data_IF_212593060735
#
_entry.id   IF_212593060735
#
_cell.length_a   1.000
_cell.length_b   1.000
_cell.length_c   1.000
_cell.angle_alpha   90.00
_cell.angle_beta   90.00
_cell.angle_gamma   90.00
#
_symmetry.space_group_name_H-M   'P 1'
#
loop_
_entity.id
_entity.type
_entity.pdbx_description
1 polymer ?
#
# COMPACT_ATOMS: atom_id res chain seq x y z
N UNK A 1 29.75 -74.95 11.97
CA UNK A 1 29.03 -73.56 12.35
C UNK A 1 29.67 -72.19 11.36
N UNK A 2 28.72 -71.84 10.92
CA UNK A 2 28.76 -70.54 9.52
C UNK A 2 28.76 -69.41 10.33
N UNK A 3 29.27 -68.65 10.42
CA UNK A 3 29.25 -66.89 10.25
C UNK A 3 28.40 -66.44 9.34
N UNK A 4 27.52 -65.47 9.33
CA UNK A 4 26.39 -64.79 8.52
C UNK A 4 27.02 -62.98 8.72
N UNK A 5 27.83 -62.56 7.55
CA UNK A 5 27.84 -60.94 8.10
C UNK A 5 26.40 -60.14 7.48
N UNK A 6 26.42 -59.10 8.34
CA UNK A 6 25.28 -57.85 8.49
C UNK A 6 25.62 -57.24 6.51
N UNK A 7 24.50 -56.63 6.13
CA UNK A 7 24.54 -55.50 4.90
C UNK A 7 23.86 -55.09 5.24
N UNK A 8 24.40 -53.97 5.72
CA UNK A 8 23.59 -52.27 5.98
C UNK A 8 23.55 -51.45 4.40
N UNK A 9 22.52 -51.61 4.16
CA UNK A 9 21.93 -50.46 2.73
C UNK A 9 21.38 -49.26 3.52
N UNK A 10 22.17 -48.21 3.65
CA UNK A 10 22.19 -46.49 3.48
C UNK A 10 20.94 -46.47 2.18
N UNK A 11 20.07 -45.60 2.42
CA UNK A 11 18.96 -44.80 1.56
C UNK A 11 18.48 -43.72 2.40
N UNK A 12 18.74 -42.86 2.58
CA UNK A 12 17.86 -41.64 2.02
C UNK A 12 18.88 -40.34 1.46
N UNK A 13 19.03 -40.04 0.03
CA UNK A 13 20.00 -38.91 -0.42
C UNK A 13 19.05 -38.49 -1.38
N UNK A 14 18.04 -39.21 -2.02
CA UNK A 14 17.05 -38.95 -3.07
C UNK A 14 16.05 -37.45 -2.94
N UNK A 15 15.52 -37.52 -1.78
CA UNK A 15 14.22 -36.73 -1.47
C UNK A 15 15.05 -35.35 -1.72
N UNK A 16 15.96 -35.10 -0.87
CA UNK A 16 16.73 -33.72 -0.71
C UNK A 16 17.24 -33.25 -1.89
N UNK A 17 17.54 -33.67 -2.85
CA UNK A 17 17.94 -33.14 -4.50
C UNK A 17 16.80 -32.43 -4.98
N UNK A 18 15.68 -33.35 -5.03
CA UNK A 18 14.20 -33.07 -5.75
C UNK A 18 13.84 -31.60 -5.22
N UNK A 19 13.60 -31.51 -3.85
CA UNK A 19 13.31 -30.26 -3.49
C UNK A 19 14.30 -28.83 -3.59
N UNK A 20 15.55 -29.29 -3.53
CA UNK A 20 16.61 -28.14 -3.87
C UNK A 20 16.59 -27.69 -5.43
N UNK A 21 16.42 -28.94 -6.59
CA UNK A 21 16.28 -28.94 -7.71
C UNK A 21 15.00 -28.01 -8.19
N UNK A 22 13.44 -28.32 -7.23
CA UNK A 22 12.31 -27.73 -8.09
C UNK A 22 12.04 -26.58 -6.93
N UNK A 23 12.92 -26.03 -5.72
CA UNK A 23 12.73 -24.72 -5.73
C UNK A 23 14.31 -23.58 -6.34
N UNK A 24 14.84 -24.03 -6.71
CA UNK A 24 15.67 -23.57 -7.91
C UNK A 24 15.34 -23.40 -9.20
N UNK A 25 14.59 -24.25 -9.79
CA UNK A 25 13.81 -24.55 -10.91
C UNK A 25 12.63 -23.45 -10.25
N UNK A 26 12.07 -23.40 -9.86
CA UNK A 26 10.66 -22.21 -9.23
C UNK A 26 11.20 -21.10 -9.33
N UNK A 27 12.20 -20.98 -8.79
CA UNK A 27 13.25 -19.54 -8.60
C UNK A 27 13.62 -18.54 -9.56
N UNK A 28 13.72 -19.72 -11.01
CA UNK A 28 14.05 -18.72 -12.57
C UNK A 28 12.88 -18.32 -13.00
N UNK A 29 11.08 -18.65 -12.70
CA UNK A 29 10.68 -18.15 -13.42
C UNK A 29 9.59 -17.46 -12.70
N UNK A 30 10.26 -16.60 -11.47
CA UNK A 30 9.15 -15.84 -10.06
C UNK A 30 9.64 -14.21 -10.88
N UNK A 31 8.45 -13.63 -11.28
CA UNK A 31 8.69 -12.15 -11.28
C UNK A 31 8.88 -11.56 -9.53
N UNK A 32 10.30 -11.17 -9.99
CA UNK A 32 10.67 -10.68 -8.76
C UNK A 32 10.66 -8.61 -8.94
N UNK A 33 9.79 -8.29 -7.77
CA UNK A 33 9.89 -7.22 -7.62
C UNK A 33 11.30 -6.11 -7.20
N UNK A 34 11.53 -4.89 -7.88
CA UNK A 34 12.65 -4.30 -7.50
C UNK A 34 12.37 -3.14 -6.18
N UNK A 35 12.66 -3.49 -5.22
CA UNK A 35 12.54 -2.62 -4.42
C UNK A 35 13.86 -1.32 -3.99
N UNK A 36 13.46 0.03 -4.07
CA UNK A 36 13.99 0.95 -4.23
C UNK A 36 14.44 1.42 -2.59
N UNK A 37 15.60 1.47 -2.03
CA UNK A 37 16.04 1.59 -0.85
C UNK A 37 17.37 2.57 -1.16
N UNK A 38 17.34 4.14 -1.12
CA UNK A 38 18.31 4.77 -1.06
C UNK A 38 19.10 4.89 -0.20
N UNK A 39 18.74 4.92 1.23
CA UNK A 39 19.41 5.15 2.01
C UNK A 39 19.47 3.70 3.21
N UNK A 40 20.63 3.53 3.11
CA UNK A 40 20.84 2.20 4.37
C UNK A 40 19.82 2.57 5.85
N UNK A 41 19.07 3.45 5.87
CA UNK A 41 18.77 3.78 7.09
C UNK A 41 18.47 2.27 7.74
N UNK A 42 19.04 2.03 9.26
CA UNK A 42 18.39 0.92 9.72
C UNK A 42 17.27 0.73 9.83
N UNK A 43 16.63 1.56 10.08
CA UNK A 43 14.87 1.68 10.44
C UNK A 43 13.86 1.72 8.55
N UNK A 44 13.32 0.47 9.10
CA UNK A 44 12.41 0.17 7.69
C UNK A 44 10.98 0.45 7.87
N UNK A 45 9.89 0.93 8.03
CA UNK A 45 8.97 0.81 8.05
C UNK A 45 7.67 -0.25 7.38
N UNK A 46 7.03 -1.20 7.92
CA UNK A 46 6.95 -2.41 7.48
C UNK A 46 7.54 -3.54 6.48
N UNK A 47 8.43 -3.63 7.19
CA UNK A 47 9.55 -4.21 6.48
C UNK A 47 9.45 -5.71 5.71
N UNK A 48 8.12 -6.17 6.49
CA UNK A 48 7.56 -7.42 5.84
C UNK A 48 6.35 -7.32 4.99
N UNK A 49 5.93 -5.85 5.10
CA UNK A 49 4.65 -5.72 3.95
C UNK A 49 4.69 -6.59 2.72
N UNK A 50 6.01 -6.08 1.91
CA UNK A 50 5.97 -5.72 0.45
C UNK A 50 6.18 -8.08 0.61
N UNK A 51 6.89 -8.94 1.12
CA UNK A 51 7.03 -9.75 1.16
C UNK A 51 5.92 -10.70 1.38
N UNK A 52 4.94 -10.28 2.18
CA UNK A 52 3.75 -10.86 3.04
C UNK A 52 2.84 -10.80 1.60
N UNK A 53 3.28 -9.95 1.40
CA UNK A 53 2.10 -9.55 -0.27
C UNK A 53 2.35 -10.31 -1.37
N UNK A 54 2.99 -10.44 -1.41
CA UNK A 54 3.79 -11.56 -2.65
C UNK A 54 3.42 -12.81 -2.36
N UNK A 55 4.03 -13.03 -0.77
CA UNK A 55 3.68 -14.41 -0.78
C UNK A 55 1.51 -14.54 -1.17
N UNK A 56 0.75 -13.66 -0.46
CA UNK A 56 -0.28 -13.76 -0.69
C UNK A 56 -1.08 -13.64 -2.13
N UNK A 57 -0.12 -13.23 -3.20
CA UNK A 57 -0.81 -12.86 -4.49
C UNK A 57 -0.42 -14.27 -4.88
N UNK A 58 0.80 -14.40 -4.27
CA UNK A 58 0.78 -16.39 -5.01
C UNK A 58 -0.34 -17.37 -4.62
N UNK A 59 -0.39 -17.21 -2.81
CA UNK A 59 -1.62 -18.01 -2.55
C UNK A 59 -2.57 -18.19 -3.08
N UNK A 60 -3.50 -16.93 -3.60
CA UNK A 60 -4.46 -16.22 -4.01
C UNK A 60 -4.94 -16.32 -5.70
N UNK A 61 -3.46 -16.68 -6.77
CA UNK A 61 -3.77 -16.48 -7.73
C UNK A 61 -2.32 -17.28 -8.64
N UNK A 62 -2.97 -17.54 -9.82
CA UNK A 62 -1.93 -18.23 -10.78
C UNK A 62 -0.49 -17.35 -11.02
N UNK A 63 -0.18 -16.21 -10.78
CA UNK A 63 0.79 -15.33 -10.76
C UNK A 63 2.30 -16.58 -9.78
N UNK A 64 3.36 -15.84 -10.16
CA UNK A 64 4.71 -16.40 -9.48
C UNK A 64 5.26 -15.35 -9.64
N UNK A 65 5.21 -14.33 -8.04
CA UNK A 65 6.01 -13.43 -7.34
C UNK A 65 7.15 -14.33 -6.40
N UNK A 66 8.50 -13.11 -6.64
CA UNK A 66 9.20 -14.33 -5.60
C UNK A 66 9.00 -12.96 -4.76
N UNK A 67 8.67 -14.18 -3.20
CA UNK A 67 8.73 -12.93 -2.06
C UNK A 67 9.92 -12.60 -1.61
N UNK A 68 11.21 -12.39 -2.14
CA UNK A 68 12.20 -11.47 -1.76
C UNK A 68 12.47 -11.00 -2.74
N UNK A 69 12.54 -10.00 -2.43
CA UNK A 69 12.32 -8.54 -3.39
C UNK A 69 14.45 -8.76 -3.48
N UNK A 70 14.17 -7.43 -4.55
CA UNK A 70 15.45 -7.26 -4.99
C UNK A 70 15.85 -6.03 -4.62
N UNK A 71 16.61 -5.79 -3.91
CA UNK A 71 16.71 -4.31 -3.04
C UNK A 71 18.16 -3.46 -3.71
N UNK A 72 17.65 -2.38 -4.54
CA UNK A 72 18.57 -1.55 -5.26
C UNK A 72 18.62 0.08 -4.35
N UNK A 73 19.88 0.63 -4.42
CA UNK A 73 19.88 1.79 -3.71
C UNK A 73 19.91 3.29 -4.70
N UNK A 74 19.51 3.00 -5.48
CA UNK A 74 19.59 3.52 -6.82
C UNK A 74 18.82 3.28 -8.27
N UNK A 75 18.29 4.48 -9.08
CA UNK A 75 17.71 3.89 -10.34
C UNK A 75 18.23 4.07 -11.37
N UNK A 76 19.87 4.08 -11.48
CA UNK A 76 20.32 3.81 -12.36
C UNK A 76 21.02 2.44 -12.41
N UNK A 77 20.56 1.68 -11.22
CA UNK A 77 21.22 0.39 -10.93
C UNK A 77 20.78 -0.42 -12.45
N UNK A 78 21.87 -0.99 -13.18
CA UNK A 78 21.41 -2.37 -14.11
C UNK A 78 20.32 -3.09 -13.98
N UNK A 79 20.08 -3.36 -12.83
CA UNK A 79 19.24 -4.69 -12.81
C UNK A 79 17.84 -4.20 -12.30
N UNK A 80 17.82 -2.85 -12.61
CA UNK A 80 16.06 -2.07 -12.80
C UNK A 80 15.82 -2.93 -13.67
N UNK A 81 16.87 -2.68 -15.30
CA UNK A 81 16.21 -3.16 -16.24
C UNK A 81 15.99 -4.41 -16.50
N UNK A 82 16.49 -5.35 -15.54
CA UNK A 82 15.67 -6.91 -15.58
C UNK A 82 14.54 -7.32 -15.15
N UNK A 83 13.60 -6.24 -14.61
CA UNK A 83 12.57 -6.69 -14.02
C UNK A 83 11.78 -5.08 -14.40
N UNK A 84 10.42 -6.00 -14.02
CA UNK A 84 9.04 -5.43 -14.61
C UNK A 84 8.64 -4.32 -13.77
N UNK A 85 8.34 -4.47 -12.27
CA UNK A 85 7.68 -3.99 -11.55
C UNK A 85 9.39 -3.68 -10.62
N UNK A 86 9.07 -2.21 -10.29
CA UNK A 86 9.46 -0.78 -9.28
C UNK A 86 8.31 -0.60 -8.09
N UNK A 87 9.02 -0.77 -7.04
CA UNK A 87 8.38 -0.70 -5.23
C UNK A 87 9.08 0.36 -4.95
N UNK A 88 9.21 1.31 -4.14
CA UNK A 88 9.17 2.40 -3.31
C UNK A 88 7.67 2.70 -2.61
N UNK A 89 8.23 2.10 -1.09
CA UNK A 89 7.59 3.02 -0.02
C UNK A 89 8.21 4.36 0.40
N UNK A 90 7.01 5.03 -0.02
CA UNK A 90 7.75 6.47 0.48
C UNK A 90 7.94 6.96 1.08
N UNK A 91 7.46 6.10 2.75
CA UNK A 91 7.27 6.63 4.43
C UNK A 91 8.49 5.93 5.14
N UNK A 92 9.40 5.37 3.62
CA UNK A 92 10.77 4.29 4.43
C UNK A 92 11.79 5.59 4.35
N UNK A 93 11.33 6.96 3.17
CA UNK A 93 12.41 7.37 3.01
C UNK A 93 11.62 8.88 2.63
N UNK A 94 12.21 9.23 3.99
CA UNK A 94 11.61 10.81 4.40
C UNK A 94 11.92 11.78 3.61
N UNK A 95 13.39 11.71 2.80
CA UNK A 95 13.49 12.35 1.78
C UNK A 95 13.57 11.58 0.38
N UNK A 96 13.10 12.19 -0.77
CA UNK A 96 13.53 11.56 -1.82
C UNK A 96 13.63 12.51 -2.57
N UNK A 97 15.42 12.69 -2.63
CA UNK A 97 15.94 13.15 -3.93
C UNK A 97 16.37 12.39 -4.96
N UNK A 98 16.44 12.63 -6.27
CA UNK A 98 17.29 11.81 -7.38
C UNK A 98 18.12 13.09 -8.28
N UNK A 99 18.99 12.26 -8.69
CA UNK A 99 20.02 12.96 -9.55
C UNK A 99 19.99 12.77 -10.99
N UNK A 100 20.26 13.54 -11.82
CA UNK A 100 20.17 13.63 -13.12
C UNK A 100 19.89 12.19 -14.26
N UNK A 101 20.95 10.94 -13.78
CA UNK A 101 21.39 9.55 -13.97
C UNK A 101 20.13 9.05 -13.11
N UNK A 102 19.59 9.22 -12.38
CA UNK A 102 18.56 8.38 -11.91
C UNK A 102 17.14 8.92 -12.53
N UNK A 103 16.75 10.02 -12.45
CA UNK A 103 15.39 11.18 -13.21
C UNK A 103 15.85 10.33 -14.95
N UNK A 104 16.68 10.09 -15.41
CA UNK A 104 16.89 9.89 -16.77
C UNK A 104 17.03 7.82 -16.74
N UNK A 105 17.24 7.14 -15.39
CA UNK A 105 17.05 5.84 -16.04
C UNK A 105 16.09 5.21 -15.44
N UNK A 106 15.18 6.35 -14.78
CA UNK A 106 13.29 6.09 -14.04
C UNK A 106 12.45 6.47 -15.62
N UNK A 107 13.07 7.39 -16.14
CA UNK A 107 12.53 7.91 -17.38
C UNK A 107 12.39 6.60 -18.87
N UNK A 108 13.29 6.10 -18.78
CA UNK A 108 14.07 4.89 -19.55
C UNK A 108 13.11 3.99 -19.01
N UNK A 109 13.11 3.04 -17.76
CA UNK A 109 12.37 1.95 -16.98
C UNK A 109 10.70 2.19 -17.60
N UNK A 110 10.50 3.13 -17.65
CA UNK A 110 8.61 3.44 -17.77
C UNK A 110 8.74 3.85 -19.71
N UNK A 111 9.82 4.48 -20.09
CA UNK A 111 9.17 4.32 -21.81
C UNK A 111 9.18 3.14 -22.32
N UNK A 112 10.01 1.99 -21.45
CA UNK A 112 10.44 0.42 -22.12
C UNK A 112 9.04 -0.67 -21.29
N UNK A 113 8.23 0.07 -20.81
CA UNK A 113 7.12 -0.71 -20.45
C UNK A 113 7.47 -1.24 -18.89
N UNK A 114 8.32 -0.58 -17.99
CA UNK A 114 8.32 -0.85 -16.62
C UNK A 114 6.81 0.20 -15.52
N UNK A 115 6.43 -0.75 -14.58
CA UNK A 115 5.63 0.12 -13.85
C UNK A 115 6.39 -0.11 -12.30
N UNK A 116 5.55 1.11 -12.14
CA UNK A 116 5.93 1.74 -10.56
C UNK A 116 5.29 2.15 -9.95
N UNK A 117 4.91 1.67 -8.76
CA UNK A 117 4.32 1.77 -7.51
C UNK A 117 5.10 2.49 -6.43
N UNK A 118 4.18 3.71 -6.27
CA UNK A 118 4.76 4.47 -5.35
C UNK A 118 3.93 4.41 -3.45
N UNK A 119 3.99 3.03 -3.00
CA UNK A 119 3.23 2.67 -1.64
C UNK A 119 3.65 4.42 -0.83
N UNK A 120 2.64 5.05 -0.24
CA UNK A 120 2.76 6.25 0.91
C UNK A 120 3.21 7.07 0.03
N UNK A 121 3.18 7.21 -1.65
CA UNK A 121 3.38 8.70 -2.25
C UNK A 121 2.56 9.63 -2.56
N UNK A 122 1.11 9.41 -1.89
CA UNK A 122 0.25 10.08 -1.45
C UNK A 122 0.15 10.60 0.04
N UNK A 123 0.40 11.72 0.87
CA UNK A 123 0.59 11.87 2.57
C UNK A 123 0.12 13.15 2.78
N UNK A 124 -1.28 13.16 3.80
CA UNK A 124 -2.20 14.81 3.89
C UNK A 124 -1.17 14.88 4.99
N UNK A 125 -0.57 16.82 4.58
CA UNK A 125 0.55 17.24 5.36
C UNK A 125 0.30 17.06 7.36
N UNK A 126 -0.98 16.66 7.52
CA UNK A 126 -1.27 16.79 8.95
C UNK A 126 -0.76 15.55 9.70
N UNK A 127 -0.89 14.54 8.56
CA UNK A 127 -0.62 13.20 9.21
C UNK A 127 0.85 13.07 9.98
N UNK A 128 2.22 14.27 9.38
CA UNK A 128 3.21 14.25 9.69
C UNK A 128 3.96 12.90 9.67
N UNK A 129 4.43 12.77 11.12
CA UNK A 129 5.10 11.36 11.27
C UNK A 129 4.45 9.85 11.99
N UNK A 130 3.14 10.18 11.84
CA UNK A 130 2.24 9.33 12.18
C UNK A 130 1.65 7.64 11.39
N UNK A 131 2.04 6.63 11.75
CA UNK A 131 2.52 5.67 11.47
C UNK A 131 0.98 4.14 11.46
N UNK A 132 0.28 4.57 11.43
CA UNK A 132 -1.21 3.71 11.38
C UNK A 132 -1.94 4.19 11.05
N UNK A 133 -2.19 5.33 9.80
CA UNK A 133 -3.04 6.45 9.43
C UNK A 133 -3.43 6.50 8.17
N UNK A 134 -3.96 6.08 7.11
CA UNK A 134 -4.28 6.44 5.99
C UNK A 134 -5.18 7.62 5.71
N UNK A 135 -5.24 8.25 5.21
CA UNK A 135 -6.12 9.78 4.81
C UNK A 135 -6.11 9.44 2.96
N UNK A 136 -7.54 9.61 2.63
CA UNK A 136 -8.07 9.30 1.29
C UNK A 136 -7.76 11.40 0.53
N UNK A 137 -6.71 11.40 0.41
CA UNK A 137 -5.99 12.73 -0.29
C UNK A 137 -5.59 12.12 -1.54
N UNK A 138 -5.85 13.39 -2.05
CA UNK A 138 -5.93 12.71 -4.07
C UNK A 138 -5.00 13.61 -4.58
N UNK A 139 -3.64 14.12 -4.04
CA UNK A 139 -2.65 15.05 -4.17
C UNK A 139 -1.51 13.82 -3.76
N UNK A 140 -0.46 14.29 -4.80
CA UNK A 140 0.78 13.14 -4.65
C UNK A 140 1.58 14.39 -3.36
N UNK A 141 2.57 13.32 -2.70
CA UNK A 141 3.44 14.33 -2.03
C UNK A 141 4.57 15.15 -2.77
N UNK A 142 5.13 16.82 -2.20
CA UNK A 142 5.23 17.60 -3.02
C UNK A 142 6.52 16.94 -4.15
N UNK A 143 7.97 16.32 -3.09
CA UNK A 143 8.71 15.47 -3.70
C UNK A 143 8.52 14.52 -5.39
N UNK A 144 7.32 13.54 -4.77
CA UNK A 144 6.88 12.76 -5.89
C UNK A 144 6.29 13.67 -6.59
N UNK A 145 5.57 14.75 -6.25
CA UNK A 145 5.33 15.94 -7.89
C UNK A 145 6.61 16.15 -8.71
N UNK A 146 7.88 16.92 -7.69
CA UNK A 146 9.06 17.75 -8.09
C UNK A 146 9.47 16.68 -9.21
N UNK A 147 9.78 14.56 -8.55
CA UNK A 147 10.04 13.88 -9.49
C UNK A 147 9.42 13.62 -10.66
N UNK A 148 8.34 13.43 -10.70
CA UNK A 148 7.61 13.17 -11.61
C UNK A 148 7.66 14.69 -13.17
N UNK A 149 7.80 15.85 -12.60
CA UNK A 149 7.97 17.19 -13.28
C UNK A 149 9.05 17.24 -14.28
N UNK A 150 9.99 16.25 -13.23
CA UNK A 150 11.40 15.94 -14.44
C UNK A 150 11.35 15.06 -15.02
N UNK A 151 11.04 14.11 -14.59
CA UNK A 151 10.98 12.44 -15.26
C UNK A 151 9.78 12.83 -16.49
N UNK A 152 8.90 13.62 -16.91
CA UNK A 152 7.56 13.59 -17.53
C UNK A 152 6.67 15.11 -17.70
N UNK A 153 7.54 16.58 -17.89
CA UNK A 153 7.00 17.62 -17.72
C UNK A 153 5.80 17.63 -18.14
N UNK A 154 5.31 17.28 -18.91
CA UNK A 154 4.23 17.32 -19.82
C UNK A 154 2.98 16.41 -19.33
N UNK A 155 3.19 15.37 -18.00
CA UNK A 155 2.28 14.51 -18.01
C UNK A 155 2.25 14.46 -16.01
N UNK A 156 1.22 15.06 -15.41
CA UNK A 156 0.99 14.76 -14.44
C UNK A 156 0.63 13.69 -13.86
N UNK A 157 0.68 13.56 -12.65
CA UNK A 157 -0.05 12.29 -11.69
C UNK A 157 -1.65 12.82 -11.45
N UNK A 158 -2.39 12.00 -11.97
CA UNK A 158 -3.94 11.87 -11.80
C UNK A 158 -4.56 11.79 -11.02
N UNK A 159 -5.74 11.91 -10.91
CA UNK A 159 -6.56 10.85 -9.93
C UNK A 159 -7.45 9.82 -10.75
N UNK A 160 -7.36 8.39 -10.37
CA UNK A 160 -7.85 7.38 -11.04
C UNK A 160 -9.13 7.37 -10.65
N UNK A 161 -10.11 7.39 -12.16
CA UNK A 161 -11.10 7.23 -12.12
C UNK A 161 -11.67 6.19 -11.29
N UNK A 162 -12.95 6.57 -10.40
CA UNK A 162 -13.93 5.66 -9.64
C UNK A 162 -14.23 4.35 -10.48
N UNK A 163 -14.68 4.11 -11.55
CA UNK A 163 -14.70 3.02 -12.47
C UNK A 163 -13.51 1.93 -13.12
N UNK A 164 -11.97 2.77 -12.59
CA UNK A 164 -10.85 2.28 -13.34
C UNK A 164 -10.63 0.32 -13.12
N UNK A 165 -10.34 -0.45 -13.75
CA UNK A 165 -10.04 -1.67 -13.85
C UNK A 165 -9.34 -2.43 -12.50
N UNK A 166 -8.33 -1.18 -12.42
CA UNK A 166 -7.31 -1.31 -11.19
C UNK A 166 -8.06 -2.01 -10.08
N UNK A 167 -9.15 -1.66 -9.45
CA UNK A 167 -9.99 -1.49 -8.65
C UNK A 167 -10.73 -2.81 -8.73
N UNK A 168 -10.89 -3.70 -9.56
CA UNK A 168 -11.59 -4.84 -9.96
C UNK A 168 -11.04 -5.97 -10.59
N UNK A 169 -9.51 -6.27 -10.62
CA UNK A 169 -9.23 -6.71 -11.54
C UNK A 169 -8.94 -8.18 -11.18
N UNK A 170 -9.18 -8.33 -10.08
CA UNK A 170 -8.73 -9.62 -9.41
C UNK A 170 -10.21 -9.53 -8.65
N UNK A 171 -9.50 -8.96 -6.92
CA UNK A 171 -10.56 -8.77 -6.15
C UNK A 171 -11.00 -7.86 -6.01
N UNK A 172 -12.54 -8.06 -5.90
CA UNK A 172 -13.93 -6.62 -6.70
C UNK A 172 -14.64 -6.74 -5.05
N UNK A 173 -15.01 -5.05 -4.77
CA UNK A 173 -15.95 -4.77 -3.96
C UNK A 173 -14.99 -5.15 -2.53
N UNK A 174 -15.91 -4.58 -1.03
CA UNK A 174 -15.69 -4.49 0.44
C UNK A 174 -15.03 -6.11 0.76
N UNK A 175 -13.86 -6.31 1.84
CA UNK A 175 -13.92 -7.37 2.80
C UNK A 175 -15.25 -8.31 3.06
N UNK A 176 -15.52 -9.32 2.69
CA UNK A 176 -15.94 -10.71 3.41
C UNK A 176 -16.01 -11.31 4.30
N UNK A 177 -16.74 -11.62 5.22
CA UNK A 177 -16.40 -12.40 6.54
C UNK A 177 -15.62 -13.81 6.17
N UNK A 178 -15.13 -14.33 4.64
CA UNK A 178 -14.36 -15.24 4.68
C UNK A 178 -13.24 -14.71 4.27
N UNK A 179 -13.38 -13.76 3.93
CA UNK A 179 -11.69 -12.75 3.18
C UNK A 179 -10.87 -12.41 4.94
N UNK A 180 -11.40 -12.43 5.97
CA UNK A 180 -11.25 -11.44 7.08
C UNK A 180 -10.35 -12.84 7.97
N UNK A 181 -10.13 -13.76 7.37
CA UNK A 181 -9.77 -15.28 8.52
C UNK A 181 -9.87 -14.89 9.27
N UNK A 182 -10.93 -15.17 10.15
CA UNK A 182 -11.42 -14.30 11.49
C UNK A 182 -11.96 -15.49 12.01
N UNK A 183 -12.24 -15.63 13.87
CA UNK A 183 -12.64 -16.77 14.07
C UNK A 183 -14.44 -16.89 13.87
N UNK A 184 -15.31 -17.72 13.68
CA UNK A 184 -16.92 -17.37 13.44
C UNK A 184 -17.65 -16.45 14.48
N UNK A 185 -16.74 -16.22 15.55
CA UNK A 185 -17.41 -15.62 16.76
C UNK A 185 -17.18 -14.14 16.74
N UNK A 186 -15.80 -13.66 15.12
CA UNK A 186 -15.36 -12.33 15.13
C UNK A 186 -16.43 -11.43 14.96
N UNK A 187 -16.78 -10.28 15.38
CA UNK A 187 -17.69 -8.89 15.12
C UNK A 187 -17.37 -8.86 13.92
N UNK A 188 -18.80 -9.01 13.03
CA UNK A 188 -18.59 -7.66 12.02
C UNK A 188 -18.24 -6.09 12.41
N UNK A 189 -17.59 -5.24 11.28
CA UNK A 189 -17.58 -3.71 11.44
C UNK A 189 -18.80 -3.10 12.08
N UNK A 190 -18.75 -2.11 12.46
CA UNK A 190 -20.04 -1.47 13.53
C UNK A 190 -20.30 -1.30 12.48
N UNK A 191 -21.83 -0.83 11.94
CA UNK A 191 -22.63 -0.47 11.29
C UNK A 191 -22.33 1.04 10.60
N UNK A 192 -21.87 1.97 11.13
CA UNK A 192 -21.48 3.45 11.32
C UNK A 192 -20.32 3.13 10.66
N UNK A 193 -19.01 2.24 11.15
CA UNK A 193 -17.70 2.36 10.61
C UNK A 193 -17.70 1.50 8.97
N UNK A 194 -18.59 0.54 8.90
CA UNK A 194 -18.91 0.08 7.47
C UNK A 194 -19.40 0.77 6.37
N UNK A 195 -20.04 1.63 7.19
CA UNK A 195 -20.80 2.93 6.36
C UNK A 195 -20.07 3.96 5.53
N UNK A 196 -19.26 4.18 6.74
CA UNK A 196 -18.07 5.51 6.35
C UNK A 196 -17.06 4.49 5.74
N UNK A 197 -16.66 3.64 5.57
CA UNK A 197 -15.66 2.62 5.06
C UNK A 197 -16.22 3.02 3.44
N UNK A 198 -17.39 2.43 2.85
CA UNK A 198 -18.20 2.07 1.47
C UNK A 198 -18.54 4.23 1.07
N UNK A 199 -19.05 4.95 2.09
CA UNK A 199 -19.41 5.94 1.27
C UNK A 199 -18.04 7.23 1.24
N UNK A 200 -17.02 7.08 1.94
CA UNK A 200 -15.84 8.31 2.21
C UNK A 200 -14.65 7.25 2.07
N UNK A 201 -13.86 6.35 2.39
CA UNK A 201 -13.05 5.89 1.89
C UNK A 201 -12.38 5.25 1.06
N UNK A 202 -13.85 4.60 0.54
CA UNK A 202 -14.34 3.55 -0.55
C UNK A 202 -15.03 3.44 -1.66
N UNK A 203 -15.19 5.18 -1.81
CA UNK A 203 -16.69 5.44 -2.16
C UNK A 203 -16.96 4.82 -3.83
N UNK A 204 -17.47 3.48 -3.95
CA UNK A 204 -17.83 3.10 -5.66
C UNK A 204 -16.97 2.16 -5.57
N UNK A 205 -16.62 1.63 -4.93
CA UNK A 205 -15.13 0.69 -4.99
C UNK A 205 -14.37 0.82 -4.99
N UNK A 206 -13.61 2.18 -4.78
CA UNK A 206 -12.40 2.43 -4.85
C UNK A 206 -11.47 3.68 -3.68
N UNK A 207 -10.43 4.01 -3.71
CA UNK A 207 -9.32 4.34 -2.96
C UNK A 207 -8.57 5.38 -3.35
N UNK A 208 -8.00 6.48 -2.76
CA UNK A 208 -7.39 7.40 -3.53
C UNK A 208 -5.97 6.69 -3.90
N UNK A 209 -6.03 7.00 -5.49
CA UNK A 209 -4.80 6.50 -6.22
C UNK A 209 -4.85 7.81 -7.07
N UNK A 210 -3.70 8.24 -7.54
CA UNK A 210 -3.09 8.90 -8.60
C UNK A 210 -2.05 7.77 -9.24
N UNK A 211 -2.38 8.52 -10.81
CA UNK A 211 -1.25 7.86 -11.96
C UNK A 211 -1.12 8.21 -12.58
N UNK A 212 0.14 8.14 -13.77
CA UNK A 212 0.75 8.87 -14.64
C UNK A 212 0.22 7.22 -15.71
N UNK A 213 -0.15 7.83 -16.99
CA UNK A 213 -0.31 7.51 -18.60
C UNK A 213 0.61 7.53 -19.17
N UNK A 214 1.46 6.25 -19.14
CA UNK A 214 2.49 6.40 -20.61
C UNK A 214 1.88 5.52 -21.63
N UNK A 215 1.44 5.85 -23.23
CA UNK A 215 1.37 4.77 -24.39
C UNK A 215 0.00 3.82 -24.04
N UNK A 216 -0.67 4.69 -23.35
CA UNK A 216 -2.21 4.02 -23.45
C UNK A 216 -2.36 2.77 -21.85
N UNK A 217 -1.17 3.03 -20.67
CA UNK A 217 -1.08 2.45 -19.26
C UNK A 217 -0.99 3.00 -18.90
N UNK A 218 -1.24 2.46 -17.62
CA UNK A 218 -1.09 3.33 -16.59
C UNK A 218 0.65 2.51 -15.44
N UNK A 219 1.55 3.32 -15.74
CA UNK A 219 3.17 3.46 -15.94
C UNK A 219 3.78 3.57 -14.50
N UNK A 220 2.95 4.71 -13.81
CA UNK A 220 3.18 4.74 -12.63
C UNK A 220 1.78 4.83 -11.97
N UNK A 221 2.06 4.46 -10.37
CA UNK A 221 0.58 5.02 -9.68
C UNK A 221 1.58 4.59 -8.00
N UNK A 222 0.74 5.96 -7.50
CA UNK A 222 0.70 6.59 -6.07
C UNK A 222 -0.59 6.13 -5.43
N UNK A 223 -0.17 5.78 -4.07
CA UNK A 223 -1.43 5.59 -2.96
C UNK A 223 -0.92 6.31 -2.07
N UNK A 224 -2.06 6.40 -0.75
CA UNK A 224 -1.47 6.63 0.59
C UNK A 224 -1.01 5.33 1.23
N UNK A 225 -0.64 5.45 2.33
CA UNK A 225 0.05 4.15 3.08
C UNK A 225 -0.67 3.28 2.35
N UNK A 226 -0.75 1.93 2.31
CA UNK A 226 -1.08 0.98 1.93
C UNK A 226 -0.07 -0.37 2.65
N UNK A 227 1.16 -0.20 3.13
CA UNK A 227 1.98 -1.35 3.52
C UNK A 227 1.50 -1.48 4.69
N UNK A 228 1.24 -0.37 5.33
CA UNK A 228 0.29 -0.74 6.71
C UNK A 228 -0.17 -2.20 6.76
N UNK A 229 -1.00 -2.46 5.97
CA UNK A 229 -2.18 -3.33 6.03
C UNK A 229 -1.53 -4.59 5.28
N UNK A 230 -0.35 -5.04 5.06
CA UNK A 230 0.20 -5.88 4.51
C UNK A 230 1.11 -6.74 5.33
N UNK A 231 1.80 -6.33 6.19
CA UNK A 231 2.69 -7.20 6.96
C UNK A 231 2.24 -8.38 7.65
N UNK A 232 3.08 -9.65 7.63
CA UNK A 232 2.77 -10.26 8.81
C UNK A 232 3.97 -10.84 9.47
N UNK A 233 3.64 -11.10 10.84
CA UNK A 233 4.87 -11.57 11.72
C UNK A 233 4.96 -13.06 11.08
N UNK A 234 6.33 -13.88 11.73
CA UNK A 234 6.33 -15.33 11.44
C UNK A 234 5.64 -15.67 11.58
N UNK A 235 4.68 -15.80 12.39
CA UNK A 235 3.78 -16.99 12.64
C UNK A 235 2.46 -16.44 12.19
N UNK A 236 2.25 -15.30 11.13
CA UNK A 236 1.52 -14.86 10.19
C UNK A 236 -0.26 -14.34 10.42
N UNK A 237 0.45 -13.42 12.02
CA UNK A 237 -0.16 -13.21 12.34
C UNK A 237 -0.18 -11.16 11.44
N UNK A 238 -1.34 -10.56 11.58
CA UNK A 238 -0.77 -9.01 11.19
C UNK A 238 -0.47 -8.59 11.95
N UNK A 239 0.71 -7.10 11.58
CA UNK A 239 1.54 -6.11 12.26
C UNK A 239 1.51 -5.12 11.08
N UNK A 240 1.29 -3.73 11.36
CA UNK A 240 0.93 -3.66 13.21
C UNK A 240 -0.72 -3.18 13.01
N UNK A 241 -1.06 -3.40 14.30
CA UNK A 241 -2.83 -3.19 14.24
C UNK A 241 -3.03 -1.88 13.71
N UNK A 242 -3.71 -1.72 12.99
CA UNK A 242 -4.65 -0.51 12.23
C UNK A 242 -5.58 0.09 12.91
N UNK A 243 -6.21 1.31 13.17
CA UNK A 243 -7.17 2.12 13.52
C UNK A 243 -8.23 2.60 12.30
N UNK A 244 -9.31 2.64 12.51
CA UNK A 244 -10.14 3.89 11.72
C UNK A 244 -10.21 5.36 11.96
N UNK A 245 -10.18 6.36 11.11
CA UNK A 245 -10.40 7.18 11.47
C UNK A 245 -11.50 7.49 10.86
N UNK A 246 -12.87 8.13 11.86
CA UNK A 246 -14.16 8.18 11.05
C UNK A 246 -14.56 10.02 10.86
N UNK A 247 -15.06 10.44 10.07
CA UNK A 247 -15.89 11.71 10.29
C UNK A 247 -16.97 11.82 11.04
N UNK A 248 -17.39 12.13 12.20
CA UNK A 248 -18.48 11.85 12.94
C UNK A 248 -19.39 13.27 12.89
N UNK A 249 -20.59 13.08 13.03
CA UNK A 249 -21.65 14.06 13.32
C UNK A 249 -22.69 13.38 14.42
N UNK A 250 -23.35 14.80 15.06
CA UNK A 250 -24.19 14.55 16.02
C UNK A 250 -25.02 15.88 15.95
N UNK A 251 -26.28 15.77 16.70
CA UNK A 251 -27.10 17.02 17.01
C UNK A 251 -26.62 18.15 17.41
N UNK A 252 -27.07 19.18 17.21
CA UNK A 252 -26.23 20.66 17.79
C UNK A 252 -24.63 20.57 17.69
N UNK A 253 -23.50 19.77 16.82
CA UNK A 253 -21.84 19.74 16.66
C UNK A 253 -21.61 20.58 16.07
N UNK A 254 -22.42 20.87 14.44
CA UNK A 254 -21.90 21.25 14.03
C UNK A 254 -21.88 22.94 14.06
N UNK A 255 -22.80 23.29 14.75
CA UNK A 255 -22.64 24.84 15.53
C UNK A 255 -21.90 25.04 16.97
N UNK A 256 -21.89 23.83 17.17
CA UNK A 256 -21.24 23.96 18.54
C UNK A 256 -19.54 23.93 17.94
N UNK A 257 -19.16 23.20 16.79
CA UNK A 257 -18.01 23.28 16.25
C UNK A 257 -17.25 25.00 16.27
N UNK A 258 -17.94 25.33 15.19
CA UNK A 258 -18.23 26.59 14.60
C UNK A 258 -17.70 27.79 15.57
N UNK A 259 -18.68 28.00 16.91
CA UNK A 259 -18.53 28.54 17.55
C UNK A 259 -17.59 28.46 18.75
N UNK A 260 -16.91 27.07 18.84
CA UNK A 260 -15.65 26.92 19.67
C UNK A 260 -14.12 27.40 19.17
N UNK A 261 -13.43 28.38 20.20
CA UNK A 261 -12.41 28.63 20.07
C UNK A 261 -11.13 27.35 20.03
N UNK A 262 -10.42 27.58 18.79
CA UNK A 262 -9.57 26.75 18.46
C UNK A 262 -8.09 27.29 18.85
N UNK A 263 -7.25 26.07 19.51
CA UNK A 263 -6.15 26.36 19.69
C UNK A 263 -5.32 25.29 18.74
N UNK A 264 -4.59 25.35 17.41
CA UNK A 264 -3.98 24.78 16.78
C UNK A 264 -3.71 25.35 15.61
N UNK A 265 -3.15 23.74 14.48
CA UNK A 265 -2.68 24.25 13.43
C UNK A 265 -3.85 23.95 12.33
N UNK A 266 -4.29 24.51 11.01
CA UNK A 266 -4.63 24.03 10.08
C UNK A 266 -4.20 23.19 9.10
N UNK A 267 -4.49 22.76 8.49
CA UNK A 267 -3.96 22.11 6.86
C UNK A 267 -5.37 21.64 6.26
N UNK A 268 -4.58 22.51 4.27
CA UNK A 268 -6.03 22.03 3.53
C UNK A 268 -5.68 20.52 2.94
N UNK A 269 -6.45 20.02 2.59
CA UNK A 269 -6.18 18.23 2.06
C UNK A 269 -7.58 18.38 1.14
N UNK A 270 -7.07 17.96 -0.05
CA UNK A 270 -7.67 17.94 -1.61
C UNK A 270 -8.64 16.30 -1.61
N UNK A 271 -9.95 16.90 -1.69
CA UNK A 271 -10.64 15.50 -2.38
C UNK A 271 -10.32 15.42 -3.56
N UNK A 272 -11.15 14.41 -4.24
CA UNK A 272 -10.91 13.62 -5.41
C UNK A 272 -11.70 14.71 -6.15
N UNK A 273 -12.61 15.22 -5.72
CA UNK A 273 -13.43 16.47 -6.71
C UNK A 273 -12.64 17.97 -6.81
N UNK A 274 -11.38 17.89 -6.60
CA UNK A 274 -10.88 18.66 -6.10
C UNK A 274 -11.21 20.00 -4.99
N UNK A 275 -12.22 20.02 -4.56
CA UNK A 275 -12.47 20.45 -3.22
C UNK A 275 -11.67 20.01 -2.22
N UNK A 276 -11.59 21.26 -0.97
CA UNK A 276 -10.49 21.08 -0.04
C UNK A 276 -11.31 21.23 0.99
N UNK A 277 -10.83 19.57 1.93
CA UNK A 277 -11.51 20.34 3.05
C UNK A 277 -10.39 20.59 3.98
N UNK A 278 -10.84 21.56 5.27
CA UNK A 278 -10.05 22.66 6.15
C UNK A 278 -9.55 21.19 7.36
N UNK A 279 -8.70 20.66 7.59
CA UNK A 279 -8.61 19.89 8.60
C UNK A 279 -7.93 20.84 9.60
N UNK A 280 -8.66 20.64 10.92
CA UNK A 280 -7.58 20.90 12.26
C UNK A 280 -7.08 20.09 13.22
N UNK A 281 -6.20 20.29 13.94
CA UNK A 281 -4.92 19.40 14.62
C UNK A 281 -4.49 20.62 15.51
N UNK A 282 -4.81 19.77 17.05
CA UNK A 282 -4.48 20.49 18.39
C UNK A 282 -2.75 19.93 18.66
N UNK A 283 -1.78 20.88 19.06
CA UNK A 283 -0.78 20.64 19.15
C UNK A 283 -0.57 19.58 20.02
N UNK A 284 0.52 18.42 19.19
CA UNK A 284 1.06 17.70 19.64
C UNK A 284 0.05 16.32 19.56
N UNK A 285 -1.19 16.20 18.91
CA UNK A 285 -2.19 15.47 18.66
C UNK A 285 -2.90 15.48 17.23
N UNK A 286 -3.11 14.35 17.54
CA UNK A 286 -3.96 13.85 15.51
C UNK A 286 -5.02 14.82 15.43
N UNK A 287 -5.25 15.02 13.89
CA UNK A 287 -6.39 15.65 13.62
C UNK A 287 -7.93 15.97 14.43
N UNK A 288 -8.68 16.50 15.14
CA UNK A 288 -9.77 16.66 15.61
C UNK A 288 -10.98 16.61 15.14
N UNK A 289 -10.87 18.05 13.68
CA UNK A 289 -11.94 18.39 13.07
C UNK A 289 -11.48 18.38 11.53
N UNK A 290 -13.01 18.55 11.10
CA UNK A 290 -13.01 18.83 9.83
C UNK A 290 -13.82 19.59 9.39
N UNK A 291 -13.87 21.06 8.51
CA UNK A 291 -14.58 21.58 8.18
C UNK A 291 -14.91 21.28 6.41
N UNK A 292 -15.93 20.69 5.66
CA UNK A 292 -15.98 20.39 4.24
C UNK A 292 -16.37 21.38 3.56
N UNK A 293 -16.32 21.62 2.32
CA UNK A 293 -16.65 22.45 0.93
C UNK A 293 -17.62 22.46 1.35
N UNK A 294 -19.11 22.37 2.13
CA UNK A 294 -20.40 22.94 2.07
C UNK A 294 -20.50 23.73 2.88
N UNK A 295 -19.60 23.31 4.40
CA UNK A 295 -19.48 24.56 5.68
C UNK A 295 -20.28 23.98 6.34
N UNK A 296 -19.87 22.34 6.39
CA UNK A 296 -20.14 21.29 7.48
C UNK A 296 -18.91 20.94 8.56
N UNK A 297 -18.99 21.15 9.82
CA UNK A 297 -18.33 20.84 10.99
C UNK A 297 -18.52 19.42 10.93
N UNK A 298 -17.41 18.47 11.26
CA UNK A 298 -17.52 17.07 11.73
C UNK A 298 -16.15 16.58 13.01
N UNK A 299 -16.61 15.77 13.69
CA UNK A 299 -14.87 15.44 14.40
C UNK A 299 -14.40 14.44 13.82
N UNK A 300 -13.46 13.84 14.00
CA UNK A 300 -12.60 12.83 13.80
C UNK A 300 -12.79 11.77 14.81
N UNK A 301 -13.11 11.07 15.00
CA UNK A 301 -12.86 9.88 16.08
C UNK A 301 -12.54 8.51 15.52
N UNK A 302 -12.04 8.09 16.35
CA UNK A 302 -10.45 6.87 16.14
C UNK A 302 -11.38 5.71 16.84
N UNK A 303 -11.80 4.56 15.84
CA UNK A 303 -11.78 3.16 16.38
C UNK A 303 -10.66 2.08 16.53
N UNK A 304 -10.65 1.41 17.25
CA UNK A 304 -9.76 0.71 17.34
C UNK A 304 -10.06 -1.06 17.82
N UNK A 305 -9.41 -2.28 17.76
CA UNK A 305 -10.08 -2.69 17.69
C UNK A 305 -9.77 -3.98 16.83
N UNK A 306 -9.52 -5.27 17.14
CA UNK A 306 -9.28 -6.60 16.53
C UNK A 306 -10.08 -6.77 15.14
N UNK A 307 -11.36 -6.63 15.50
CA UNK A 307 -12.33 -6.48 14.20
C UNK A 307 -12.10 -5.07 13.23
N UNK A 308 -11.91 -3.88 13.35
CA UNK A 308 -10.92 -2.84 12.85
C UNK A 308 -9.84 -3.22 12.38
N UNK A 309 -8.70 -3.66 12.85
CA UNK A 309 -7.83 -3.78 12.30
C UNK A 309 -7.46 -5.19 10.94
N UNK A 310 -8.01 -6.44 11.48
CA UNK A 310 -8.24 -7.62 10.58
C UNK A 310 -9.00 -7.09 9.03
N UNK A 311 -10.12 -6.23 9.33
CA UNK A 311 -11.19 -5.44 8.50
C UNK A 311 -9.96 -4.79 7.47
N UNK A 312 -8.74 -3.74 8.28
CA UNK A 312 -7.91 -2.90 7.73
C UNK A 312 -7.07 -3.98 6.35
N UNK A 313 -6.68 -4.59 7.06
CA UNK A 313 -5.38 -5.60 6.65
C UNK A 313 -6.04 -6.34 5.49
N UNK A 314 -7.12 -7.16 5.40
CA UNK A 314 -7.77 -7.71 4.39
C UNK A 314 -8.06 -6.65 3.37
N UNK A 315 -8.85 -5.23 3.58
CA UNK A 315 -9.02 -4.25 2.31
C UNK A 315 -7.31 -3.73 1.83
N UNK A 316 -6.68 -3.31 2.84
CA UNK A 316 -5.58 -2.88 1.83
C UNK A 316 -4.75 -4.18 1.27
N UNK A 317 -4.69 -5.36 1.81
CA UNK A 317 -3.65 -6.94 0.99
C UNK A 317 -4.82 -7.00 -0.32
N UNK A 318 -5.93 -6.84 -0.52
CA UNK A 318 -6.92 -7.01 -1.84
C UNK A 318 -6.69 -6.08 -2.75
N UNK A 319 -6.61 -4.54 -2.14
CA UNK A 319 -6.06 -3.43 -3.25
C UNK A 319 -4.39 -3.72 -3.78
N UNK A 320 -3.44 -4.15 -2.28
CA UNK A 320 -2.10 -4.35 -3.09
C UNK A 320 -1.89 -5.45 -4.18
N UNK A 321 -3.01 -6.43 -3.62
CA UNK A 321 -3.17 -7.71 -4.81
C UNK A 321 -3.50 -7.65 -6.36
N UNK A 322 -4.57 -6.71 -5.77
CA UNK A 322 -4.93 -5.83 -7.59
C UNK A 322 -4.00 -4.75 -8.02
N UNK A 323 -3.18 -4.50 -7.40
CA UNK A 323 -2.03 -3.22 -8.08
C UNK A 323 -1.05 -4.01 -8.35
N UNK A 324 -0.42 -5.24 -8.05
CA UNK A 324 0.56 -6.63 -8.48
C UNK A 324 -0.39 -6.90 -9.47
N UNK A 325 -1.39 -7.43 -9.72
CA UNK A 325 -1.98 -8.59 -11.01
C UNK A 325 -2.34 -7.42 -11.94
N UNK A 326 -2.62 -5.90 -11.60
CA UNK A 326 -3.21 -4.77 -12.70
C UNK A 326 -1.63 -4.68 -13.57
N UNK A 327 -0.46 -4.79 -12.68
CA UNK A 327 0.79 -4.41 -13.05
C UNK A 327 1.42 -5.50 -14.22
N UNK A 328 1.16 -6.56 -14.08
CA UNK A 328 1.66 -7.96 -14.89
C UNK A 328 0.22 -7.76 -16.04
N UNK A 329 -1.07 -6.63 -16.46
CA UNK A 329 -1.37 -6.87 -17.59
C UNK A 329 -2.04 -5.79 -18.16
N UNK A 330 -0.52 -5.14 -18.10
CA UNK A 330 -0.56 -3.70 -18.60
C UNK A 330 0.05 -3.55 -19.77
#
# INVERSE_FOLDING_TARGET
MRSVLFLSALLPIALGLSLHAQEKSRSQDAVRVVQLLKDDSVYRRYPDALPSLLKHVNDKSTAHFDPDPLFISRLDDKALYEHAILYLNCDDQPTLEFDEAEVKALRIFLERGGFLYLDAGIKASFLGTDLGHSYAAWEPRPEIAALFKQVFPSKPLVPLPRDHDLFRCFYKGLPDSGDLQIASEQKKLPATVLRFVEEEKWPQGTYSFVGLQLKGRIAVLASPICAMGWGKDEFGNWLPPISFRIRETAEGLDRNLQEAAFEGSTYEVTREDGLKDIVYTQLGRRPVWVKEPNGRWRIFKYYTGEEISNYAHSFYTRLGTNVLLYALIQ
#
